data_IF_213546120937
#
_entry.id   IF_213546120937
#
_cell.length_a   1.000
_cell.length_b   1.000
_cell.length_c   1.000
_cell.angle_alpha   90.00
_cell.angle_beta   90.00
_cell.angle_gamma   90.00
#
_symmetry.space_group_name_H-M   'P 1'
#
loop_
_entity.id
_entity.type
_entity.pdbx_description
1 polymer ?
#
# COMPACT_ATOMS: atom_id res chain seq x y z
N UNK A 1 -7.93 -2.06 -23.99
CA UNK A 1 -6.88 -2.53 -24.32
C UNK A 1 -6.09 -1.42 -25.90
N UNK A 2 -6.96 -0.83 -26.02
CA UNK A 2 -7.01 0.22 -27.17
C UNK A 2 -5.71 1.13 -27.00
N UNK A 3 -6.38 1.72 -26.14
CA UNK A 3 -5.48 2.76 -25.20
C UNK A 3 -4.09 2.12 -24.87
N UNK A 4 -3.79 1.22 -24.14
CA UNK A 4 -2.59 0.78 -23.83
C UNK A 4 -1.84 0.46 -25.31
N UNK A 5 -2.04 0.54 -26.37
CA UNK A 5 -1.49 0.44 -27.89
C UNK A 5 -0.90 1.40 -27.72
N UNK A 6 -1.62 2.54 -28.03
CA UNK A 6 -1.33 3.93 -28.14
C UNK A 6 0.13 4.43 -26.83
N UNK A 7 -0.44 3.69 -25.75
CA UNK A 7 0.56 4.06 -24.67
C UNK A 7 2.60 3.46 -25.01
N UNK A 8 1.74 2.17 -25.06
CA UNK A 8 2.54 1.02 -25.62
C UNK A 8 3.95 2.10 -26.84
N UNK A 9 3.13 2.52 -27.91
CA UNK A 9 3.74 2.97 -28.94
C UNK A 9 4.30 4.36 -28.48
N UNK A 10 4.48 4.77 -27.49
CA UNK A 10 5.04 5.74 -26.74
C UNK A 10 6.25 5.50 -25.57
N UNK A 11 6.70 4.30 -25.79
CA UNK A 11 7.26 3.39 -24.62
C UNK A 11 8.71 2.75 -25.47
N UNK A 12 9.86 3.22 -25.47
CA UNK A 12 10.60 2.42 -26.01
C UNK A 12 11.24 1.57 -24.87
N UNK A 13 11.75 0.39 -25.77
CA UNK A 13 12.13 -1.01 -25.22
C UNK A 13 13.68 -0.41 -24.35
N UNK A 14 14.26 0.54 -24.64
CA UNK A 14 15.77 0.99 -23.85
C UNK A 14 14.63 1.91 -22.50
N UNK A 15 13.99 3.04 -22.59
CA UNK A 15 13.07 3.54 -21.61
C UNK A 15 12.95 1.83 -20.80
N UNK A 16 12.02 1.03 -20.90
CA UNK A 16 11.37 0.20 -20.27
C UNK A 16 12.81 -0.29 -19.48
N UNK A 17 14.17 -0.99 -20.00
CA UNK A 17 15.14 -1.11 -19.53
C UNK A 17 15.88 -0.61 -18.55
N UNK A 18 15.95 0.79 -19.10
CA UNK A 18 16.75 1.66 -18.00
C UNK A 18 15.56 2.03 -16.91
N UNK A 19 14.30 1.58 -16.32
CA UNK A 19 13.40 2.00 -15.71
C UNK A 19 13.36 0.88 -14.29
N UNK A 20 13.03 -0.14 -15.35
CA UNK A 20 13.12 -1.66 -14.82
C UNK A 20 13.99 -2.29 -14.52
N UNK A 21 14.97 -2.08 -15.37
CA UNK A 21 16.06 -3.05 -15.08
C UNK A 21 15.67 -4.63 -16.30
N UNK A 22 15.18 -4.36 -16.82
CA UNK A 22 15.08 -6.13 -17.97
C UNK A 22 15.47 -6.35 -18.79
N UNK A 23 16.14 -7.18 -19.30
CA UNK A 23 16.51 -7.94 -20.14
C UNK A 23 16.22 -8.47 -21.06
N UNK A 24 17.14 -9.23 -21.71
CA UNK A 24 16.44 -10.20 -22.92
C UNK A 24 15.90 -11.26 -23.15
N UNK A 25 16.03 -11.66 -21.35
CA UNK A 25 15.10 -13.19 -20.64
C UNK A 25 13.84 -12.96 -20.15
N UNK A 26 13.55 -11.25 -20.40
CA UNK A 26 12.10 -10.60 -19.72
C UNK A 26 11.73 -11.20 -20.88
N UNK A 27 10.33 -11.35 -20.61
CA UNK A 27 8.89 -11.91 -21.18
C UNK A 27 8.43 -10.44 -21.87
N UNK A 28 7.61 -10.63 -23.29
CA UNK A 28 7.24 -9.53 -23.83
C UNK A 28 6.18 -8.94 -22.75
N UNK A 29 5.32 -10.00 -21.87
CA UNK A 29 4.32 -9.19 -21.43
C UNK A 29 4.46 -8.23 -20.05
N UNK A 30 5.75 -8.27 -19.39
CA UNK A 30 6.72 -7.85 -18.75
C UNK A 30 6.40 -6.73 -19.41
N UNK A 31 7.44 -6.29 -20.44
CA UNK A 31 7.75 -5.14 -20.91
C UNK A 31 6.22 -4.32 -20.93
N UNK A 32 5.39 -4.38 -21.87
CA UNK A 32 4.09 -4.34 -22.52
C UNK A 32 3.49 -3.97 -20.85
N UNK A 33 3.56 -4.34 -19.52
CA UNK A 33 2.42 -4.54 -18.39
C UNK A 33 2.23 -3.12 -18.12
N UNK A 34 3.57 -1.81 -18.08
CA UNK A 34 3.70 -0.70 -17.91
C UNK A 34 2.36 0.54 -18.55
N UNK A 35 2.18 -0.11 -19.97
CA UNK A 35 1.26 0.32 -20.95
C UNK A 35 -0.02 0.42 -19.77
N UNK A 36 -0.46 -1.12 -20.15
CA UNK A 36 -1.72 -1.22 -19.04
C UNK A 36 -2.45 -0.93 -18.24
N UNK A 37 -0.78 -0.41 -16.99
CA UNK A 37 -0.97 -0.12 -15.91
C UNK A 37 -0.98 1.95 -15.87
N UNK A 38 -0.71 2.22 -17.25
CA UNK A 38 -1.21 3.97 -17.34
C UNK A 38 -2.51 3.74 -17.94
N UNK A 39 -3.10 2.94 -18.61
CA UNK A 39 -4.73 3.24 -18.52
C UNK A 39 -5.72 3.78 -17.98
N UNK A 40 -5.72 3.28 -16.64
CA UNK A 40 -6.43 3.74 -15.54
C UNK A 40 -6.46 5.44 -15.38
N UNK A 41 -5.12 6.03 -15.59
CA UNK A 41 -4.94 7.22 -15.44
C UNK A 41 -6.12 8.58 -16.15
N UNK A 42 -6.35 7.57 -17.39
CA UNK A 42 -7.17 8.19 -18.44
C UNK A 42 -8.40 7.99 -18.10
N UNK A 43 -8.68 6.94 -17.77
CA UNK A 43 -10.11 6.31 -18.05
C UNK A 43 -11.44 7.10 -17.82
N UNK A 44 -11.44 8.80 -17.14
CA UNK A 44 -11.94 9.59 -16.88
C UNK A 44 -12.02 10.33 -18.34
N UNK A 45 -10.92 10.69 -18.34
CA UNK A 45 -10.82 11.66 -19.59
C UNK A 45 -11.41 10.78 -20.98
N UNK A 46 -11.36 9.45 -20.46
CA UNK A 46 -12.12 8.97 -22.28
C UNK A 46 -13.70 9.33 -21.91
N UNK A 47 -14.14 8.52 -20.77
CA UNK A 47 -15.64 8.77 -20.14
C UNK A 47 -16.45 9.73 -20.78
N UNK A 48 -15.64 11.36 -20.24
CA UNK A 48 -15.67 12.24 -20.51
C UNK A 48 -15.77 12.95 -21.60
N UNK A 49 -14.92 12.56 -22.28
CA UNK A 49 -14.42 13.52 -23.86
C UNK A 49 -13.81 14.13 -23.59
N UNK A 50 -12.64 14.63 -22.14
CA UNK A 50 -12.59 15.93 -22.21
C UNK A 50 -11.30 15.64 -21.29
N UNK A 51 -10.50 16.28 -21.29
CA UNK A 51 -9.16 15.96 -20.29
C UNK A 51 -9.32 15.93 -18.57
N UNK A 52 -9.37 15.39 -18.01
CA UNK A 52 -9.79 15.15 -16.46
C UNK A 52 -8.62 14.95 -15.67
N UNK A 53 -8.17 15.65 -14.66
CA UNK A 53 -6.71 15.48 -13.92
C UNK A 53 -7.05 14.02 -13.31
N UNK A 54 -6.39 13.40 -13.18
CA UNK A 54 -6.39 12.20 -12.29
C UNK A 54 -4.98 12.14 -11.31
N UNK A 55 -5.48 11.62 -9.87
CA UNK A 55 -4.89 11.38 -8.49
C UNK A 55 -4.69 10.08 -8.48
N UNK A 56 -3.43 9.67 -8.15
CA UNK A 56 -3.03 8.77 -7.76
C UNK A 56 -2.21 7.90 -6.73
N UNK A 57 -3.00 7.86 -5.91
CA UNK A 57 -2.09 7.04 -4.20
C UNK A 57 -1.70 5.85 -4.54
N UNK A 58 -0.11 5.70 -4.01
CA UNK A 58 0.77 4.56 -4.77
C UNK A 58 1.29 4.88 -3.39
N UNK A 59 1.98 3.25 -3.10
CA UNK A 59 3.27 2.79 -2.65
C UNK A 59 4.49 3.35 -3.61
N UNK A 60 5.76 3.87 -2.91
CA UNK A 60 6.85 4.06 -3.75
C UNK A 60 7.33 3.12 -5.00
N UNK A 61 6.63 1.80 -4.41
CA UNK A 61 7.54 0.75 -5.50
C UNK A 61 6.55 0.97 -6.58
N UNK A 62 5.42 1.61 -6.71
CA UNK A 62 4.49 1.14 -7.77
C UNK A 62 5.27 2.97 -9.01
N UNK A 63 6.38 3.48 -8.46
CA UNK A 63 6.73 5.05 -8.87
C UNK A 63 6.90 4.75 -10.32
N UNK A 64 7.80 3.84 -10.65
CA UNK A 64 8.69 3.61 -12.05
C UNK A 64 7.45 3.55 -12.80
N UNK A 65 6.14 2.91 -12.74
CA UNK A 65 5.10 2.70 -13.68
C UNK A 65 4.79 4.24 -14.24
N UNK A 66 4.40 5.11 -12.77
CA UNK A 66 3.80 5.93 -13.38
C UNK A 66 4.50 7.25 -13.65
N UNK A 67 6.43 7.26 -13.26
CA UNK A 67 6.92 7.98 -13.79
C UNK A 67 7.00 8.42 -15.05
N UNK A 68 6.74 6.51 -15.86
CA UNK A 68 6.60 6.77 -17.22
C UNK A 68 5.56 6.90 -18.00
N UNK A 69 4.39 7.15 -16.94
CA UNK A 69 3.23 7.42 -17.23
C UNK A 69 2.99 8.74 -17.72
N UNK A 70 3.42 9.71 -16.81
CA UNK A 70 4.10 11.37 -17.20
C UNK A 70 4.68 11.45 -17.54
N UNK A 71 5.69 10.69 -18.95
CA UNK A 71 6.34 11.04 -19.82
C UNK A 71 5.20 10.85 -21.10
N UNK A 72 4.59 10.10 -21.13
CA UNK A 72 3.75 9.08 -22.30
C UNK A 72 2.97 10.23 -22.46
N UNK A 73 2.03 10.41 -21.46
CA UNK A 73 0.23 11.05 -21.62
C UNK A 73 -0.04 12.10 -21.97
N UNK A 74 1.08 13.13 -21.67
CA UNK A 74 1.32 14.53 -22.54
C UNK A 74 1.02 14.36 -24.29
N UNK A 75 1.75 13.63 -24.83
CA UNK A 75 2.23 13.19 -25.90
C UNK A 75 1.04 12.47 -26.74
N UNK A 76 -0.15 12.19 -25.93
CA UNK A 76 -1.11 12.03 -26.29
C UNK A 76 -2.39 12.68 -25.81
N UNK A 77 -2.15 13.96 -25.76
CA UNK A 77 -2.95 15.09 -25.59
C UNK A 77 -3.84 15.29 -23.90
N UNK A 78 -3.11 13.78 -22.93
CA UNK A 78 -3.42 14.06 -21.83
C UNK A 78 -3.02 14.44 -20.72
N UNK A 79 -3.92 14.85 -19.75
CA UNK A 79 -2.71 15.57 -18.02
C UNK A 79 -2.00 14.62 -17.91
N UNK A 80 -0.80 14.75 -17.17
CA UNK A 80 0.05 14.22 -16.07
C UNK A 80 -0.98 13.51 -14.72
N UNK A 81 -1.05 12.48 -14.65
CA UNK A 81 -1.37 12.13 -13.05
C UNK A 81 -0.48 12.98 -12.01
N UNK A 82 -1.28 13.26 -11.25
CA UNK A 82 -0.96 13.79 -9.45
C UNK A 82 -0.45 12.34 -9.16
N UNK A 83 1.02 12.40 -8.06
CA UNK A 83 0.89 11.17 -7.54
C UNK A 83 0.81 11.60 -6.39
N UNK A 84 0.27 10.84 -4.98
CA UNK A 84 0.78 10.76 -3.83
C UNK A 84 1.02 9.75 -3.17
N UNK A 85 2.84 9.68 -3.13
CA UNK A 85 3.40 8.34 -2.70
C UNK A 85 3.54 7.88 -0.74
N UNK A 86 2.89 6.72 -0.47
CA UNK A 86 2.66 6.49 0.96
C UNK A 86 4.17 5.89 0.97
N UNK A 87 5.17 5.39 2.05
CA UNK A 87 5.43 4.69 2.87
C UNK A 87 5.17 3.23 2.36
N UNK A 88 6.07 1.95 3.16
CA UNK A 88 5.66 1.05 3.21
C UNK A 88 5.48 0.83 4.66
N UNK A 89 4.03 -0.38 4.40
CA UNK A 89 3.92 -1.15 5.76
C UNK A 89 5.27 -1.30 6.38
N UNK A 90 5.13 -1.29 7.61
CA UNK A 90 7.19 -1.96 8.28
C UNK A 90 5.81 -3.73 8.16
N UNK A 91 7.14 -4.36 8.01
CA UNK A 91 7.10 -5.52 8.53
C UNK A 91 7.06 -5.99 10.24
N UNK A 92 6.09 -7.13 10.70
CA UNK A 92 6.20 -7.14 12.38
C UNK A 92 7.64 -7.86 12.54
N UNK A 93 9.03 -8.22 11.71
CA UNK A 93 10.41 -8.34 12.23
C UNK A 93 11.03 -7.06 12.09
N UNK A 94 12.07 -6.90 12.58
CA UNK A 94 13.42 -5.96 12.51
C UNK A 94 13.18 -5.52 10.97
N UNK A 95 12.84 -4.24 10.63
CA UNK A 95 13.05 -4.11 8.86
C UNK A 95 12.00 -4.13 8.29
N UNK A 96 12.78 -3.75 6.72
CA UNK A 96 11.49 -4.70 5.65
C UNK A 96 10.33 -4.13 5.50
N UNK A 97 9.65 -4.20 4.55
CA UNK A 97 8.17 -4.30 4.03
C UNK A 97 7.34 -5.42 4.48
N UNK A 98 5.84 -5.12 4.68
CA UNK A 98 5.13 -6.26 5.37
C UNK A 98 5.00 -7.31 3.62
N UNK A 99 5.31 -8.25 3.72
CA UNK A 99 4.98 -9.12 2.66
C UNK A 99 4.14 -9.82 2.72
N UNK A 100 3.44 -10.41 2.10
CA UNK A 100 2.19 -12.08 1.68
C UNK A 100 3.09 -13.37 1.55
N UNK A 101 4.20 -13.12 1.42
CA UNK A 101 5.09 -14.18 0.50
C UNK A 101 5.72 -14.89 1.95
N UNK A 102 6.10 -13.78 3.19
CA UNK A 102 6.26 -14.59 4.69
C UNK A 102 4.98 -14.59 5.69
N UNK A 103 4.40 -15.32 5.82
CA UNK A 103 2.85 -15.46 6.47
C UNK A 103 3.36 -14.42 8.05
N UNK A 104 4.48 -14.97 8.50
CA UNK A 104 4.39 -14.61 10.10
C UNK A 104 5.13 -13.04 9.94
N UNK A 105 5.24 -12.59 9.15
CA UNK A 105 5.80 -11.30 9.04
C UNK A 105 4.81 -10.36 8.94
N UNK A 106 3.28 -10.61 8.52
CA UNK A 106 2.45 -10.10 7.96
C UNK A 106 1.08 -10.24 9.07
N UNK A 107 -0.07 -9.27 9.05
CA UNK A 107 -1.13 -9.60 9.04
C UNK A 107 -2.05 -9.37 8.31
N UNK A 108 -2.55 -10.58 7.98
CA UNK A 108 -3.75 -10.50 6.94
C UNK A 108 -4.67 -10.63 7.61
N UNK A 109 -6.06 -10.61 6.46
CA UNK A 109 -7.19 -9.23 6.77
C UNK A 109 -8.14 -10.67 7.15
N UNK A 110 -7.17 -11.94 6.87
CA UNK A 110 -8.25 -12.99 7.43
C UNK A 110 -7.73 -13.52 8.68
N UNK A 111 -6.62 -13.51 9.04
CA UNK A 111 -6.20 -13.87 10.48
C UNK A 111 -7.28 -13.82 11.60
N UNK A 112 -7.45 -15.20 12.17
CA UNK A 112 -8.31 -14.91 13.62
C UNK A 112 -7.65 -14.03 14.90
N UNK A 113 -8.61 -13.38 15.64
CA UNK A 113 -8.05 -13.00 16.88
C UNK A 113 -6.41 -14.08 17.65
N UNK A 114 -6.49 -15.25 17.71
CA UNK A 114 -5.83 -16.19 18.14
C UNK A 114 -4.29 -15.89 17.50
N UNK A 115 -4.41 -16.19 15.92
CA UNK A 115 -2.75 -15.94 15.44
C UNK A 115 -2.75 -14.64 15.34
N UNK A 116 -3.51 -13.36 15.02
CA UNK A 116 -3.62 -11.71 15.17
C UNK A 116 -2.26 -12.00 16.43
N UNK A 117 -3.16 -12.72 17.78
CA UNK A 117 -1.88 -12.11 19.30
C UNK A 117 -0.71 -12.79 19.32
N UNK A 118 -0.96 -14.14 18.60
CA UNK A 118 0.83 -15.06 18.62
C UNK A 118 1.78 -14.08 17.34
N UNK A 119 1.57 -13.45 16.35
CA UNK A 119 2.25 -12.85 15.35
C UNK A 119 2.46 -11.64 15.78
N UNK A 120 1.87 -10.73 16.79
CA UNK A 120 2.04 -9.48 17.49
C UNK A 120 3.07 -9.51 18.40
N UNK A 121 2.32 -10.96 19.40
CA UNK A 121 3.30 -11.30 20.29
C UNK A 121 4.90 -11.46 19.92
N UNK A 122 5.00 -11.99 18.64
CA UNK A 122 6.68 -12.41 18.05
C UNK A 122 6.91 -11.34 17.30
N UNK A 123 6.04 -10.00 17.25
CA UNK A 123 6.99 -8.87 16.65
C UNK A 123 7.81 -8.14 17.11
N UNK A 124 9.03 -7.73 16.14
CA UNK A 124 10.00 -7.16 17.12
C UNK A 124 9.71 -5.84 17.67
N UNK A 125 10.34 -5.45 18.90
CA UNK A 125 10.66 -4.05 20.09
C UNK A 125 11.51 -3.75 19.83
N UNK A 126 12.08 -2.52 20.18
CA UNK A 126 12.55 -1.54 20.62
C UNK A 126 12.69 -1.36 22.12
N UNK A 127 12.21 -2.45 22.86
CA UNK A 127 12.42 -2.55 24.05
C UNK A 127 13.69 -3.22 24.32
N UNK A 128 13.67 -3.01 26.03
CA UNK A 128 14.71 -4.05 26.54
C UNK A 128 14.70 -5.29 26.71
N UNK A 129 15.95 -6.20 27.45
CA UNK A 129 15.61 -7.99 27.62
C UNK A 129 14.50 -8.41 28.84
N UNK A 130 14.45 -7.00 29.63
CA UNK A 130 13.49 -7.64 30.81
C UNK A 130 13.07 -6.34 31.46
N UNK A 131 11.52 -6.63 31.83
CA UNK A 131 11.25 -5.20 32.63
C UNK A 131 11.27 -4.49 33.38
N UNK A 132 12.48 -4.33 34.49
CA UNK A 132 13.03 -4.16 34.58
C UNK A 132 14.10 -2.88 34.48
N UNK A 133 14.55 -3.45 33.48
CA UNK A 133 15.45 -2.83 32.56
C UNK A 133 14.82 -1.56 31.80
N UNK A 134 13.87 -2.57 31.33
CA UNK A 134 12.73 -1.12 30.35
C UNK A 134 12.38 0.02 31.13
N UNK A 135 12.15 -0.51 32.14
CA UNK A 135 11.87 0.55 33.21
C UNK A 135 12.75 1.39 33.62
N UNK A 136 13.91 1.22 34.04
CA UNK A 136 15.52 1.64 34.09
C UNK A 136 15.54 2.57 32.90
N UNK A 137 15.83 1.70 31.59
CA UNK A 137 16.23 2.80 30.45
C UNK A 137 15.73 3.23 29.17
N UNK A 138 14.17 2.66 29.74
CA UNK A 138 13.37 3.31 28.44
C UNK A 138 13.00 2.02 27.47
N UNK A 139 12.35 2.29 26.60
CA UNK A 139 12.28 1.87 24.78
C UNK A 139 12.96 3.06 24.07
N UNK A 140 13.17 2.28 22.38
CA UNK A 140 13.25 2.86 21.69
C UNK A 140 11.81 2.68 19.97
N UNK A 141 11.24 3.88 20.38
CA UNK A 141 10.27 3.34 19.50
C UNK A 141 10.51 3.43 18.25
N UNK A 142 11.53 4.27 17.53
CA UNK A 142 12.18 4.45 16.08
C UNK A 142 12.21 2.87 15.94
N UNK A 143 12.73 2.13 16.02
CA UNK A 143 12.94 0.81 15.73
C UNK A 143 12.15 -0.25 15.19
N UNK A 144 11.16 0.22 16.73
CA UNK A 144 10.09 -0.49 17.05
C UNK A 144 8.72 -1.02 15.98
N UNK A 145 8.79 -2.88 15.45
CA UNK A 145 7.79 -2.69 14.83
C UNK A 145 6.05 -1.89 15.34
N UNK A 146 5.99 -2.53 16.42
CA UNK A 146 4.45 -2.36 16.84
C UNK A 146 4.12 -1.24 17.58
N UNK A 147 5.08 -0.08 17.58
CA UNK A 147 5.22 1.45 17.57
C UNK A 147 4.52 1.86 16.31
N UNK A 148 5.46 1.41 15.12
CA UNK A 148 5.07 1.92 13.46
C UNK A 148 3.83 1.19 13.61
N UNK A 149 3.53 0.09 13.80
CA UNK A 149 1.68 -0.73 13.52
C UNK A 149 0.75 0.60 14.29
N UNK A 150 1.21 1.28 15.33
CA UNK A 150 0.04 2.15 16.09
C UNK A 150 0.58 3.48 15.39
N UNK A 151 1.25 4.09 14.84
CA UNK A 151 1.74 5.30 13.73
C UNK A 151 1.38 5.25 12.81
N UNK A 152 1.47 4.14 12.01
CA UNK A 152 0.43 4.14 10.51
C UNK A 152 -0.89 3.65 10.19
N UNK A 153 -1.33 2.52 11.09
CA UNK A 153 -2.66 2.10 10.91
C UNK A 153 -3.63 2.08 12.16
N UNK A 154 -3.43 2.22 13.36
CA UNK A 154 -4.39 1.82 14.19
C UNK A 154 -4.35 2.58 15.59
N UNK A 155 -3.78 3.93 15.36
CA UNK A 155 -3.98 5.10 16.57
C UNK A 155 -3.82 6.17 15.24
N UNK A 156 -5.18 7.12 15.60
CA UNK A 156 -5.63 8.01 14.68
C UNK A 156 -5.71 9.19 15.55
N UNK A 157 -5.61 9.14 16.34
CA UNK A 157 -5.39 10.30 17.76
C UNK A 157 -3.71 9.99 17.73
N UNK A 158 -3.57 11.32 17.61
CA UNK A 158 -1.68 12.25 17.70
C UNK A 158 -1.66 12.68 19.37
N UNK A 159 -2.25 12.30 19.78
CA UNK A 159 -2.70 12.46 21.52
C UNK A 159 -1.84 11.46 22.29
N UNK A 160 -2.98 10.19 21.85
CA UNK A 160 -2.27 8.91 22.17
C UNK A 160 -1.30 8.09 22.12
N UNK A 161 -0.77 8.78 20.37
CA UNK A 161 0.76 8.18 19.60
C UNK A 161 1.55 9.30 20.69
N UNK A 162 1.47 10.10 21.07
CA UNK A 162 2.73 10.99 21.94
C UNK A 162 2.79 10.27 23.28
N UNK A 163 1.72 10.04 23.83
CA UNK A 163 1.51 9.25 25.08
C UNK A 163 2.15 7.89 25.01
N UNK A 164 1.71 7.12 23.98
CA UNK A 164 2.53 6.17 24.18
C UNK A 164 3.87 5.98 23.82
N UNK A 165 4.54 6.87 22.95
CA UNK A 165 6.00 7.54 22.48
C UNK A 165 6.33 8.00 23.98
N UNK A 166 5.85 8.77 24.79
CA UNK A 166 6.88 9.11 25.87
C UNK A 166 6.82 8.16 26.90
N UNK A 167 5.70 7.20 26.98
CA UNK A 167 5.33 6.50 27.96
C UNK A 167 6.66 5.17 27.29
N UNK A 168 6.65 4.63 26.43
CA UNK A 168 7.91 3.68 26.09
C UNK A 168 9.48 4.33 26.45
N UNK A 169 9.51 5.50 26.16
CA UNK A 169 10.93 6.64 26.31
C UNK A 169 10.85 6.35 27.59
N UNK A 170 10.05 7.10 28.56
CA UNK A 170 10.22 7.01 30.07
C UNK A 170 10.01 5.74 30.70
N UNK A 171 10.31 4.71 30.01
CA UNK A 171 9.96 3.29 30.75
C UNK A 171 8.65 2.69 31.39
N UNK A 172 8.03 3.61 31.19
CA UNK A 172 6.24 4.19 32.25
C UNK A 172 5.54 2.25 31.34
N UNK A 173 6.18 2.28 29.40
CA UNK A 173 5.27 1.31 29.08
C UNK A 173 6.23 0.09 28.83
N UNK A 174 5.37 -0.75 29.26
CA UNK A 174 6.02 -2.33 28.92
C UNK A 174 5.38 -2.81 27.44
N UNK A 175 6.83 -3.19 26.86
CA UNK A 175 6.44 -3.76 25.57
C UNK A 175 5.03 -4.91 25.43
N UNK A 176 5.02 -6.11 26.59
CA UNK A 176 4.02 -6.85 26.49
C UNK A 176 2.35 -5.93 26.80
N UNK A 177 2.67 -5.01 27.37
CA UNK A 177 1.26 -4.11 27.52
C UNK A 177 1.21 -3.48 26.01
N UNK A 178 1.96 -2.97 25.20
CA UNK A 178 1.92 -2.03 23.88
C UNK A 178 1.39 -3.37 23.29
N UNK A 179 2.18 -4.42 23.12
CA UNK A 179 1.36 -5.48 21.89
C UNK A 179 0.05 -5.60 22.48
N UNK A 180 -0.44 -5.70 23.54
CA UNK A 180 -1.77 -5.89 24.11
C UNK A 180 -2.68 -4.83 23.64
N UNK A 181 -2.35 -3.88 23.57
CA UNK A 181 -3.19 -2.35 23.21
C UNK A 181 -3.46 -2.65 21.21
N UNK A 182 -1.85 -2.94 20.98
CA UNK A 182 -2.37 -2.86 19.35
C UNK A 182 -2.89 -4.06 18.90
N UNK A 183 -3.20 -5.48 19.43
CA UNK A 183 -3.62 -6.69 19.92
C UNK A 183 -4.92 -6.70 19.65
N UNK A 184 -5.43 -6.07 20.25
CA UNK A 184 -7.07 -5.34 20.59
C UNK A 184 -7.41 -4.47 19.14
N UNK A 185 -6.93 -3.67 19.27
CA UNK A 185 -6.87 -2.75 17.52
C UNK A 185 -7.28 -3.09 16.64
N UNK A 186 -6.11 -4.36 16.33
CA UNK A 186 -5.73 -4.90 15.24
C UNK A 186 -7.44 -5.67 15.05
N UNK A 187 -7.49 -6.37 16.38
CA UNK A 187 -8.74 -7.86 16.50
C UNK A 187 -10.22 -6.77 16.18
N UNK A 188 -10.05 -5.65 16.56
CA UNK A 188 -11.67 -4.68 16.58
C UNK A 188 -11.70 -4.02 14.89
N UNK A 189 -10.72 -3.75 14.61
CA UNK A 189 -10.58 -3.26 12.86
C UNK A 189 -10.77 -4.56 12.05
N UNK A 190 -9.81 -5.57 12.29
CA UNK A 190 -10.64 -7.48 11.26
C UNK A 190 -11.55 -7.40 11.51
N UNK A 191 -12.45 -7.16 12.69
CA UNK A 191 -13.59 -8.03 13.07
C UNK A 191 -14.85 -7.25 12.32
N UNK A 192 -14.49 -5.81 11.71
CA UNK A 192 -14.84 -4.84 10.89
C UNK A 192 -14.72 -5.54 9.83
N UNK A 193 -13.86 -5.48 9.17
CA UNK A 193 -13.33 -5.38 7.91
C UNK A 193 -14.25 -6.86 7.27
N UNK A 194 -13.61 -8.10 8.51
CA UNK A 194 -14.01 -9.03 7.55
C UNK A 194 -15.99 -9.02 7.64
N UNK A 195 -16.82 -8.68 8.39
CA UNK A 195 -17.80 -8.47 8.18
C UNK A 195 -18.64 -7.38 7.30
N UNK A 196 -17.67 -6.31 7.03
CA UNK A 196 -18.04 -5.98 5.68
C UNK A 196 -17.53 -6.25 4.49
N UNK A 197 -16.36 -7.36 4.01
CA UNK A 197 -16.01 -8.68 3.43
C UNK A 197 -17.20 -9.27 2.91
N UNK A 198 -18.17 -9.90 3.91
CA UNK A 198 -18.95 -10.60 3.93
C UNK A 198 -20.13 -10.24 2.93
N UNK A 199 -20.68 -8.94 3.48
CA UNK A 199 -21.51 -7.95 2.92
C UNK A 199 -21.09 -7.46 1.57
N UNK A 200 -20.17 -7.63 1.40
CA UNK A 200 -19.50 -7.54 0.36
C UNK A 200 -19.52 -8.06 -1.20
N UNK A 201 -20.14 -8.95 -0.54
CA UNK A 201 -19.94 -10.42 -1.16
C UNK A 201 -21.33 -10.20 -2.73
N UNK A 202 -22.52 -9.81 -2.37
CA UNK A 202 -23.52 -9.28 -2.88
C UNK A 202 -23.45 -8.10 -3.97
N UNK A 203 -22.71 -7.60 -3.53
CA UNK A 203 -22.61 -6.43 -4.47
C UNK A 203 -21.11 -6.31 -5.25
N UNK A 204 -20.39 -7.02 -5.09
CA UNK A 204 -19.05 -6.77 -6.13
C UNK A 204 -19.24 -6.58 -7.56
N UNK A 205 -20.43 -6.72 -8.29
CA UNK A 205 -20.90 -6.71 -9.65
C UNK A 205 -20.91 -5.04 -9.63
N UNK A 206 -21.46 -4.37 -9.21
CA UNK A 206 -22.06 -2.91 -9.15
C UNK A 206 -20.57 -2.12 -8.79
N UNK A 207 -19.17 -2.64 -8.57
CA UNK A 207 -17.85 -1.63 -8.20
C UNK A 207 -17.22 -2.09 -9.72
N UNK A 208 -17.51 -3.19 -10.69
CA UNK A 208 -16.82 -3.74 -11.93
C UNK A 208 -17.30 -2.95 -12.72
N UNK A 209 -16.32 -1.97 -13.49
CA UNK A 209 -16.28 -1.26 -15.01
C UNK A 209 -16.93 -2.64 -15.79
N UNK A 210 -18.25 -2.81 -16.40
CA UNK A 210 -18.54 -3.33 -17.01
C UNK A 210 -18.76 -2.91 -18.58
N UNK A 211 -18.18 -3.08 -19.71
CA UNK A 211 -17.96 -3.06 -20.89
C UNK A 211 -19.14 -2.06 -21.73
N UNK A 212 -20.57 -1.27 -20.86
CA UNK A 212 -21.11 -0.80 -21.79
C UNK A 212 -20.70 1.00 -21.76
N UNK A 213 -19.78 1.18 -21.33
CA UNK A 213 -18.79 2.69 -21.91
C UNK A 213 -18.42 1.99 -23.39
N UNK A 214 -19.31 2.20 -24.13
CA UNK A 214 -19.03 2.00 -25.67
C UNK A 214 -17.94 2.98 -25.54
N UNK A 215 -16.58 2.92 -25.65
CA UNK A 215 -15.68 3.64 -25.76
C UNK A 215 -15.16 4.08 -27.52
N UNK A 216 -16.08 3.21 -28.46
CA UNK A 216 -15.96 3.54 -29.90
C UNK A 216 -16.70 5.34 -30.42
N UNK A 217 -17.25 6.07 -29.24
CA UNK A 217 -17.94 7.31 -29.25
C UNK A 217 -16.81 8.32 -29.29
N UNK A 218 -15.57 7.60 -28.22
CA UNK A 218 -14.47 8.58 -28.42
C UNK A 218 -13.08 8.45 -29.06
N UNK A 219 -13.39 7.71 -30.11
CA UNK A 219 -12.67 7.51 -31.42
C UNK A 219 -13.11 7.98 -32.68
N UNK A 220 -13.76 8.67 -32.47
CA UNK A 220 -14.09 9.23 -33.90
C UNK A 220 -14.21 11.15 -33.72
N UNK A 221 -12.94 11.37 -33.67
CA UNK A 221 -12.23 12.76 -34.40
C UNK A 221 -11.44 12.74 -34.57
#
# INVERSE_FOLDING_TARGET
YRNALQIAKKITFSTVKATFGFNNSSNIGQIFYTSIQTVPAIIKSLIEGKNVPCLIPLAVDQDPHFRLSRDVLPKLGFYKPAIIECVFLPSLQQGGKMSASVRETAIFTTDKPETVRRKVSNAFTGGQANAKLQRELGGNPSVCSVYKYHFMLFTLDDNELKSIQSKCLGGELLCGECKKDLTQKINKFLSEHQKQREKAKDIIEDYLLKEKVDLKYLTKK
#
